data_IF_011826683554
#
_entry.id   IF_011826683554
#
_cell.length_a   1.000
_cell.length_b   1.000
_cell.length_c   1.000
_cell.angle_alpha   90.00
_cell.angle_beta   90.00
_cell.angle_gamma   90.00
#
_symmetry.space_group_name_H-M   'P 1'
#
loop_
_entity.id
_entity.type
_entity.pdbx_description
1 polymer ?
#
# COMPACT_ATOMS: atom_id res chain seq x y z
N UNK A 1 -16.76 39.39 -38.88
CA UNK A 1 -17.59 41.45 -39.06
C UNK A 1 -19.03 40.70 -39.61
N UNK A 2 -20.04 41.00 -39.12
CA UNK A 2 -20.26 41.15 -37.70
C UNK A 2 -20.90 39.50 -37.08
N UNK A 3 -20.86 39.34 -35.80
CA UNK A 3 -21.48 40.08 -34.24
C UNK A 3 -23.07 40.27 -34.38
N UNK A 4 -23.43 39.55 -33.37
CA UNK A 4 -24.84 39.87 -32.74
C UNK A 4 -26.26 39.20 -33.21
N UNK A 5 -27.23 38.63 -32.41
CA UNK A 5 -26.91 37.95 -30.96
C UNK A 5 -28.72 37.90 -30.29
N UNK A 6 -28.64 37.36 -29.93
CA UNK A 6 -30.08 36.91 -28.67
C UNK A 6 -31.17 35.85 -29.31
N UNK A 7 -32.44 35.72 -28.29
CA UNK A 7 -32.30 34.90 -26.86
C UNK A 7 -33.22 34.23 -26.44
N UNK A 8 -32.37 33.58 -25.20
CA UNK A 8 -33.65 32.69 -24.17
C UNK A 8 -34.55 32.60 -24.15
N UNK A 9 -34.87 30.69 -24.01
CA UNK A 9 -35.51 30.93 -22.83
C UNK A 9 -35.89 28.88 -22.90
N UNK A 10 -35.69 28.02 -21.96
CA UNK A 10 -35.45 28.81 -20.45
C UNK A 10 -35.24 27.18 -19.79
N UNK A 11 -35.11 27.72 -18.18
CA UNK A 11 -34.67 26.31 -17.58
C UNK A 11 -36.11 25.85 -16.70
N UNK A 12 -35.74 24.66 -15.93
CA UNK A 12 -34.97 24.00 -15.13
C UNK A 12 -35.19 22.74 -14.72
N UNK A 13 -34.70 22.25 -13.78
CA UNK A 13 -34.01 22.47 -12.49
C UNK A 13 -32.99 20.55 -12.39
N UNK A 14 -32.13 20.97 -11.22
CA UNK A 14 -30.97 21.64 -10.88
C UNK A 14 -30.04 20.66 -9.54
N UNK A 15 -28.80 21.21 -9.61
CA UNK A 15 -27.92 20.39 -8.42
C UNK A 15 -27.92 21.63 -7.69
N UNK A 16 -27.44 21.03 -6.31
CA UNK A 16 -27.61 21.78 -4.82
C UNK A 16 -26.12 22.48 -5.22
N UNK A 17 -25.39 23.31 -5.75
CA UNK A 17 -24.29 24.05 -5.66
C UNK A 17 -23.88 24.50 -4.23
N UNK A 18 -22.70 25.13 -3.80
CA UNK A 18 -21.95 25.54 -2.92
C UNK A 18 -21.55 26.49 -3.52
N UNK A 19 -21.80 28.11 -3.29
CA UNK A 19 -21.38 29.37 -3.93
C UNK A 19 -20.06 30.03 -3.81
N UNK A 20 -19.71 30.80 -3.78
CA UNK A 20 -17.94 31.38 -3.77
C UNK A 20 -17.81 32.97 -4.36
N UNK A 21 -18.36 33.46 -2.99
CA UNK A 21 -18.63 35.16 -2.82
C UNK A 21 -17.73 35.31 -1.72
N UNK A 22 -15.94 35.37 -2.16
CA UNK A 22 -15.67 35.78 -0.47
C UNK A 22 -15.30 36.81 0.44
N UNK A 23 -14.79 36.44 1.55
CA UNK A 23 -14.06 37.89 2.40
C UNK A 23 -12.75 37.61 2.47
N UNK A 24 -12.06 38.96 2.18
CA UNK A 24 -10.22 38.76 2.46
C UNK A 24 -9.49 38.99 3.46
N UNK A 25 -8.98 37.99 4.51
CA UNK A 25 -8.55 38.70 5.37
C UNK A 25 -6.50 37.65 4.55
N UNK A 26 -5.43 38.38 5.59
CA UNK A 26 -4.03 37.86 5.58
C UNK A 26 -3.86 37.69 6.90
N UNK A 27 -2.58 36.91 7.42
CA UNK A 27 -2.27 36.21 7.22
C UNK A 27 -2.90 35.69 8.79
N UNK A 28 -3.02 34.49 9.51
CA UNK A 28 -3.23 34.24 10.54
C UNK A 28 -2.40 32.63 10.93
N UNK A 29 -1.66 32.94 11.64
CA UNK A 29 -1.27 31.55 12.46
C UNK A 29 -1.82 30.44 13.18
N UNK A 30 -2.37 29.44 11.84
CA UNK A 30 -3.16 28.26 12.32
C UNK A 30 -3.06 27.18 11.46
N UNK A 31 -3.07 26.02 12.02
CA UNK A 31 -2.76 24.83 11.47
C UNK A 31 -3.78 24.75 10.32
N UNK A 32 -3.25 24.16 8.95
CA UNK A 32 -4.18 23.46 8.50
C UNK A 32 -4.45 21.97 8.61
N UNK A 33 -5.96 22.27 9.32
CA UNK A 33 -6.73 20.81 10.20
C UNK A 33 -7.03 20.07 8.22
N UNK A 34 -6.24 19.31 8.11
CA UNK A 34 -6.26 18.16 7.41
C UNK A 34 -7.61 17.71 7.03
N UNK A 35 -8.05 18.32 5.85
CA UNK A 35 -9.96 17.32 5.69
C UNK A 35 -9.51 16.27 5.38
N UNK A 36 -10.24 15.08 6.47
CA UNK A 36 -10.24 13.66 6.12
C UNK A 36 -11.01 13.92 4.85
N UNK A 37 -12.18 13.99 4.49
CA UNK A 37 -13.06 13.49 3.59
C UNK A 37 -12.58 13.06 2.00
N UNK A 38 -11.47 13.34 1.67
CA UNK A 38 -11.38 12.88 0.18
C UNK A 38 -9.90 12.09 -0.02
N UNK A 39 -9.09 11.99 0.50
CA UNK A 39 -7.97 11.10 0.12
C UNK A 39 -7.91 9.69 1.05
N UNK A 40 -8.97 9.06 1.27
CA UNK A 40 -8.48 7.64 0.98
C UNK A 40 -9.79 7.12 -0.17
N UNK A 41 -9.66 6.80 -1.35
CA UNK A 41 -10.71 5.77 -1.77
C UNK A 41 -11.44 5.08 -1.17
N UNK A 42 -12.92 4.83 -1.60
CA UNK A 42 -13.79 3.99 -1.06
C UNK A 42 -13.78 2.90 -1.46
N UNK A 43 -12.74 2.44 -2.29
CA UNK A 43 -12.35 1.05 -2.94
C UNK A 43 -11.82 0.63 -2.45
N UNK A 44 -10.61 1.00 -1.70
CA UNK A 44 -9.49 0.50 -1.52
C UNK A 44 -9.30 -0.14 0.13
N UNK A 45 -10.24 0.43 1.15
CA UNK A 45 -10.08 0.67 2.67
C UNK A 45 -10.73 -0.73 3.18
N UNK A 46 -11.51 -2.09 2.25
CA UNK A 46 -12.21 -2.81 2.76
C UNK A 46 -11.89 -4.17 2.45
N UNK A 47 -10.85 -4.31 1.45
CA UNK A 47 -10.29 -5.69 1.40
C UNK A 47 -8.53 -5.61 0.79
N UNK A 48 -8.26 -4.81 2.12
CA UNK A 48 -6.19 -5.05 2.20
C UNK A 48 -6.57 -6.28 2.97
N UNK A 49 -6.61 -6.85 3.46
CA UNK A 49 -6.10 -7.83 4.52
C UNK A 49 -7.40 -9.25 4.44
N UNK A 50 -7.15 -10.55 4.05
CA UNK A 50 -8.45 -11.53 4.45
C UNK A 50 -7.57 -12.79 4.83
N UNK A 51 -8.30 -14.05 5.17
CA UNK A 51 -7.99 -14.81 5.33
C UNK A 51 -8.12 -16.02 5.03
N UNK A 52 -7.16 -17.04 4.45
CA UNK A 52 -7.49 -18.44 3.55
C UNK A 52 -8.35 -19.48 3.90
N UNK A 53 -8.64 -19.38 5.31
CA UNK A 53 -9.46 -20.24 5.69
C UNK A 53 -10.39 -19.96 6.20
N UNK A 54 -11.79 -18.20 5.84
CA UNK A 54 -12.34 -17.94 5.95
C UNK A 54 -12.89 -17.64 7.02
N UNK A 55 -11.84 -17.54 8.27
CA UNK A 55 -11.63 -16.42 9.39
C UNK A 55 -11.81 -14.90 9.49
N UNK A 56 -13.12 -14.42 9.87
CA UNK A 56 -12.97 -12.70 9.77
C UNK A 56 -11.10 -12.18 10.52
N UNK A 57 -11.62 -11.20 9.70
CA UNK A 57 -9.96 -10.23 10.21
C UNK A 57 -10.53 -8.89 10.40
N UNK A 58 -10.33 -8.29 11.53
CA UNK A 58 -10.72 -7.63 12.04
C UNK A 58 -9.73 -6.37 11.47
N UNK A 59 -9.93 -5.32 11.01
CA UNK A 59 -9.11 -4.14 10.35
C UNK A 59 -8.61 -3.24 11.14
N UNK A 60 -7.59 -2.20 11.05
CA UNK A 60 -7.22 -1.09 11.87
C UNK A 60 -8.63 -0.08 12.08
N UNK A 61 -9.27 -0.17 11.56
CA UNK A 61 -11.13 0.78 11.52
C UNK A 61 -12.08 0.17 11.90
N UNK A 62 -12.21 -0.95 12.53
CA UNK A 62 -13.08 -2.08 13.05
C UNK A 62 -14.16 -2.06 12.09
N UNK A 63 -13.75 -2.37 10.41
CA UNK A 63 -13.98 -3.61 9.98
C UNK A 63 -13.74 -4.87 9.87
N UNK A 64 -14.45 -5.82 9.86
CA UNK A 64 -14.04 -7.35 9.82
C UNK A 64 -14.48 -8.04 8.14
N UNK A 65 -13.34 -8.63 7.99
CA UNK A 65 -13.70 -9.33 6.32
C UNK A 65 -12.83 -10.72 6.39
N UNK A 66 -14.13 -11.39 5.58
CA UNK A 66 -13.33 -12.77 5.59
C UNK A 66 -13.86 -12.73 3.91
N UNK A 67 -12.47 -14.14 3.38
CA UNK A 67 -12.96 -14.58 2.10
C UNK A 67 -14.12 -15.66 2.19
N UNK A 68 -15.14 -15.70 1.84
CA UNK A 68 -16.52 -16.46 1.87
C UNK A 68 -16.92 -17.12 0.79
N UNK A 69 -16.18 -17.15 -0.56
CA UNK A 69 -15.74 -17.99 -2.18
C UNK A 69 -14.78 -17.41 -2.76
N UNK A 70 -14.37 -18.56 -3.78
CA UNK A 70 -12.93 -18.21 -4.76
C UNK A 70 -13.86 -19.11 -5.71
N UNK A 71 -13.89 -18.19 -6.83
CA UNK A 71 -14.42 -18.88 -8.41
C UNK A 71 -13.64 -18.74 -9.50
N UNK A 72 -13.03 -19.84 -10.31
CA UNK A 72 -12.70 -19.77 -11.20
C UNK A 72 -12.91 -20.78 -12.47
N UNK A 73 -12.99 -20.63 -13.49
CA UNK A 73 -12.77 -21.07 -14.94
C UNK A 73 -12.18 -21.89 -15.07
N UNK A 74 -11.98 -23.75 -14.93
CA UNK A 74 -10.91 -24.48 -15.12
C UNK A 74 -10.86 -25.26 -16.29
N UNK A 75 -10.20 -25.19 -17.35
CA UNK A 75 -10.44 -25.87 -19.02
C UNK A 75 -10.92 -27.06 -18.81
N UNK A 76 -10.64 -28.29 -17.94
CA UNK A 76 -10.99 -29.64 -17.32
C UNK A 76 -12.06 -29.95 -17.09
N UNK A 77 -12.71 -28.96 -15.83
CA UNK A 77 -13.79 -29.12 -14.85
C UNK A 77 -14.94 -27.71 -15.17
N UNK A 78 -14.79 -27.21 -16.05
CA UNK A 78 -15.65 -25.45 -16.43
C UNK A 78 -15.47 -24.96 -14.65
N UNK A 79 -16.24 -23.67 -14.59
CA UNK A 79 -16.39 -23.23 -13.54
C UNK A 79 -16.36 -24.00 -12.07
N UNK A 80 -15.53 -23.63 -11.00
CA UNK A 80 -15.24 -24.46 -10.13
C UNK A 80 -15.23 -23.16 -8.82
N UNK A 81 -15.91 -23.70 -7.90
CA UNK A 81 -16.02 -22.55 -6.64
C UNK A 81 -16.16 -23.36 -5.73
N UNK A 82 -15.01 -22.35 -4.46
CA UNK A 82 -14.90 -23.31 -3.46
C UNK A 82 -15.61 -21.85 -2.05
N UNK A 83 -16.29 -22.01 -0.55
CA UNK A 83 -16.01 -21.37 0.24
C UNK A 83 -15.14 -22.22 1.15
N UNK A 84 -14.36 -21.58 1.47
CA UNK A 84 -12.58 -21.83 2.17
C UNK A 84 -13.68 -21.95 3.87
N UNK A 85 -14.47 -21.24 4.69
CA UNK A 85 -14.99 -21.86 5.87
C UNK A 85 -16.08 -22.67 5.99
N UNK A 86 -16.56 -22.96 4.92
CA UNK A 86 -17.37 -24.22 4.78
C UNK A 86 -16.75 -25.28 5.28
N UNK A 87 -15.74 -26.12 5.57
CA UNK A 87 -14.33 -26.87 5.53
C UNK A 87 -14.69 -28.08 4.02
N UNK A 88 -14.26 -29.11 3.53
CA UNK A 88 -14.03 -29.58 2.57
C UNK A 88 -14.72 -30.36 2.40
N UNK A 89 -15.88 -30.71 1.94
CA UNK A 89 -17.18 -31.26 1.22
C UNK A 89 -16.30 -32.01 0.09
N UNK A 90 -17.15 -33.22 -0.17
CA UNK A 90 -16.04 -34.46 -1.04
C UNK A 90 -16.44 -33.44 -2.50
N UNK A 91 -15.75 -33.19 -2.91
CA UNK A 91 -15.83 -32.37 -4.58
C UNK A 91 -15.21 -31.91 -5.23
N UNK A 92 -14.92 -31.39 -6.30
CA UNK A 92 -13.87 -30.10 -6.53
C UNK A 92 -13.55 -29.11 -5.60
N UNK A 93 -12.38 -28.90 -5.90
CA UNK A 93 -12.11 -27.34 -4.74
C UNK A 93 -10.98 -26.78 -5.29
N UNK A 94 -11.36 -24.81 -4.87
CA UNK A 94 -10.19 -24.24 -5.05
C UNK A 94 -9.62 -24.20 -4.10
N UNK A 95 -8.11 -23.34 -3.80
CA UNK A 95 -7.38 -23.43 -2.58
C UNK A 95 -6.60 -22.26 -3.36
N UNK A 96 -6.22 -21.22 -3.13
CA UNK A 96 -5.41 -20.31 -3.07
C UNK A 96 -3.86 -20.39 -2.54
N UNK A 97 -3.24 -20.57 -3.51
CA UNK A 97 -1.67 -20.92 -2.95
C UNK A 97 -0.70 -19.92 -3.21
N UNK A 98 -0.21 -18.83 -2.62
CA UNK A 98 0.34 -17.70 -2.31
C UNK A 98 2.08 -17.71 -2.46
N UNK A 99 3.01 -18.91 -2.36
CA UNK A 99 4.18 -18.94 -2.07
C UNK A 99 5.10 -17.55 -2.45
N UNK A 100 4.54 -17.21 -3.42
CA UNK A 100 5.85 -16.24 -3.78
C UNK A 100 4.55 -14.85 -4.80
N UNK A 101 3.50 -14.89 -5.34
CA UNK A 101 2.89 -14.20 -5.67
C UNK A 101 0.88 -14.97 -5.45
N UNK A 102 0.10 -14.07 -6.20
CA UNK A 102 -1.39 -14.81 -6.52
C UNK A 102 -1.21 -16.09 -7.21
N UNK A 103 -1.94 -17.28 -6.63
CA UNK A 103 -1.96 -18.43 -7.36
C UNK A 103 -3.09 -19.26 -6.95
N UNK A 104 -3.23 -20.21 -7.44
CA UNK A 104 -4.64 -20.75 -7.25
C UNK A 104 -4.40 -22.19 -7.32
N UNK A 105 -4.84 -23.56 -6.97
CA UNK A 105 -4.81 -24.51 -7.35
C UNK A 105 -6.22 -25.62 -6.93
N UNK A 106 -6.58 -25.79 -8.31
CA UNK A 106 -7.88 -26.49 -8.61
C UNK A 106 -7.21 -27.77 -8.43
N UNK A 107 -8.73 -28.73 -7.78
CA UNK A 107 -8.56 -30.06 -7.15
C UNK A 107 -9.58 -31.06 -7.80
N UNK A 108 -9.54 -31.60 -8.63
CA UNK A 108 -10.74 -32.55 -8.96
C UNK A 108 -11.29 -33.72 -7.81
N UNK A 109 -12.74 -34.05 -8.09
CA UNK A 109 -13.39 -34.78 -7.42
C UNK A 109 -12.79 -35.82 -6.29
N UNK A 110 -11.94 -36.35 -6.92
CA UNK A 110 -11.50 -37.49 -6.34
C UNK A 110 -9.80 -37.18 -5.94
N UNK A 111 -9.49 -38.15 -4.80
CA UNK A 111 -7.76 -37.47 -4.06
C UNK A 111 -6.76 -37.61 -4.91
N UNK A 112 -6.95 -38.59 -6.27
CA UNK A 112 -6.10 -39.51 -7.25
C UNK A 112 -6.36 -38.38 -8.55
N UNK A 113 -7.12 -37.55 -8.30
CA UNK A 113 -7.48 -36.43 -10.13
C UNK A 113 -6.51 -35.34 -9.93
N UNK A 114 -6.30 -35.35 -10.95
CA UNK A 114 -4.81 -34.67 -11.14
C UNK A 114 -5.16 -32.86 -10.35
N UNK A 115 -4.49 -32.33 -9.87
CA UNK A 115 -4.55 -31.15 -9.41
C UNK A 115 -3.95 -29.83 -10.90
N UNK A 116 -4.43 -28.99 -10.82
CA UNK A 116 -4.54 -27.99 -11.61
C UNK A 116 -3.93 -26.67 -10.93
N UNK A 117 -2.74 -26.00 -11.21
CA UNK A 117 -2.03 -24.88 -10.91
C UNK A 117 -2.15 -23.62 -11.93
N UNK A 118 -2.64 -22.74 -11.49
CA UNK A 118 -2.63 -21.68 -12.34
C UNK A 118 -2.01 -20.07 -11.20
N UNK A 119 -1.01 -18.99 -11.83
CA UNK A 119 -0.72 -18.12 -11.52
C UNK A 119 -0.08 -17.28 -12.79
N UNK A 120 0.22 -16.01 -12.27
CA UNK A 120 0.00 -14.98 -13.58
C UNK A 120 -0.95 -14.52 -14.49
N UNK A 121 -0.81 -15.15 -15.60
CA UNK A 121 -2.04 -14.53 -16.64
C UNK A 121 -3.14 -16.10 -16.24
N UNK A 122 -2.65 -17.19 -15.76
CA UNK A 122 -3.56 -18.11 -15.57
C UNK A 122 -4.33 -17.81 -14.59
N UNK A 123 -4.26 -16.62 -13.78
CA UNK A 123 -5.33 -16.34 -13.11
C UNK A 123 -6.05 -15.03 -13.11
N UNK A 124 -6.38 -14.62 -14.84
CA UNK A 124 -7.17 -13.72 -14.72
C UNK A 124 -8.24 -14.20 -14.82
N UNK A 125 -9.59 -12.97 -14.56
CA UNK A 125 -10.87 -14.13 -14.32
C UNK A 125 -11.53 -14.93 -12.76
N UNK A 126 -10.33 -15.28 -12.24
CA UNK A 126 -10.36 -15.48 -10.77
C UNK A 126 -11.45 -14.39 -10.36
N UNK A 127 -12.48 -15.25 -9.46
CA UNK A 127 -13.50 -14.40 -8.87
C UNK A 127 -12.95 -14.40 -7.45
N UNK A 128 -13.08 -13.47 -6.37
CA UNK A 128 -12.94 -13.53 -4.74
C UNK A 128 -13.90 -13.13 -4.42
N UNK A 129 -14.99 -13.95 -3.55
CA UNK A 129 -16.29 -13.48 -2.83
C UNK A 129 -16.01 -12.93 -1.17
N UNK A 130 -15.94 -11.99 -0.52
CA UNK A 130 -16.09 -11.23 0.41
C UNK A 130 -16.87 -11.05 1.55
N UNK A 131 -17.32 -11.23 2.87
CA UNK A 131 -18.22 -11.18 3.61
C UNK A 131 -17.85 -9.70 4.74
N UNK A 132 -18.44 -8.72 4.22
CA UNK A 132 -17.33 -7.71 4.82
C UNK A 132 -18.69 -7.04 5.73
N UNK A 133 -18.25 -6.93 7.28
CA UNK A 133 -19.35 -5.95 8.18
C UNK A 133 -18.42 -4.90 8.90
N UNK A 134 -19.02 -4.52 9.56
CA UNK A 134 -18.33 -3.06 10.66
C UNK A 134 -18.60 -4.21 12.06
N UNK A 135 -17.57 -4.33 13.11
CA UNK A 135 -17.89 -4.94 14.26
C UNK A 135 -19.47 -4.67 14.81
N UNK A 136 -20.04 -5.99 14.79
CA UNK A 136 -20.88 -6.19 15.52
C UNK A 136 -22.40 -5.59 14.42
N UNK A 137 -21.97 -5.33 13.47
CA UNK A 137 -22.88 -5.23 11.97
C UNK A 137 -23.84 -5.55 11.29
N UNK A 138 -24.50 -5.35 10.26
CA UNK A 138 -24.53 -5.75 9.16
C UNK A 138 -23.75 -6.89 8.50
N UNK A 139 -23.94 -7.54 7.54
CA UNK A 139 -22.95 -8.42 6.91
C UNK A 139 -23.35 -7.88 5.37
N UNK A 140 -22.72 -6.95 4.56
CA UNK A 140 -22.35 -7.08 3.47
C UNK A 140 -21.78 -7.94 2.25
N UNK A 141 -22.21 -8.44 1.04
CA UNK A 141 -21.02 -9.37 -0.10
C UNK A 141 -20.42 -8.00 -0.73
N UNK A 142 -19.64 -8.25 -1.32
CA UNK A 142 -18.36 -8.08 -1.64
C UNK A 142 -16.89 -8.72 -2.90
N UNK A 143 -17.47 -8.73 -4.19
CA UNK A 143 -17.28 -9.77 -5.19
C UNK A 143 -15.91 -8.74 -5.67
N UNK A 144 -14.38 -8.96 -5.83
CA UNK A 144 -13.81 -8.76 -6.31
C UNK A 144 -12.83 -9.63 -8.01
N UNK A 145 -12.63 -9.20 -9.04
CA UNK A 145 -11.88 -9.87 -10.23
C UNK A 145 -11.07 -9.61 -10.56
N UNK A 146 -9.93 -10.87 -10.26
CA UNK A 146 -8.34 -10.40 -11.26
C UNK A 146 -8.52 -9.99 -12.94
N UNK A 147 -8.67 -8.87 -12.77
CA UNK A 147 -8.92 -8.70 -15.01
C UNK A 147 -7.65 -7.72 -15.69
N UNK A 148 -6.07 -8.44 -15.11
CA UNK A 148 -5.30 -7.79 -15.95
C UNK A 148 -4.28 -8.81 -14.98
N UNK A 149 -2.49 -8.68 -15.08
CA UNK A 149 -1.50 -9.45 -14.91
C UNK A 149 0.00 -8.50 -15.54
N UNK A 150 0.67 -8.16 -14.66
CA UNK A 150 2.02 -7.85 -15.53
C UNK A 150 3.20 -7.91 -14.17
N UNK A 151 4.39 -8.25 -15.08
CA UNK A 151 5.56 -8.60 -14.46
C UNK A 151 6.27 -7.45 -14.28
N UNK A 152 7.65 -6.80 -13.03
CA UNK A 152 7.88 -5.93 -13.16
C UNK A 152 8.99 -6.42 -13.98
N UNK A 153 10.34 -5.48 -13.83
CA UNK A 153 11.57 -5.50 -14.32
C UNK A 153 12.30 -6.81 -13.50
N UNK A 154 11.55 -6.85 -11.89
CA UNK A 154 12.37 -7.76 -11.15
C UNK A 154 11.72 -9.25 -11.60
N UNK A 155 10.86 -9.05 -12.28
CA UNK A 155 10.20 -10.57 -12.73
C UNK A 155 8.84 -11.10 -11.87
N UNK A 156 8.47 -10.14 -10.70
CA UNK A 156 7.50 -10.17 -9.60
C UNK A 156 6.44 -9.75 -10.16
N UNK A 157 5.43 -11.07 -9.81
CA UNK A 157 3.86 -10.51 -10.51
C UNK A 157 3.03 -9.40 -9.48
N UNK A 158 2.31 -9.13 -10.31
CA UNK A 158 1.37 -7.83 -9.85
C UNK A 158 0.22 -7.97 -10.58
N UNK A 159 -0.78 -7.38 -10.10
CA UNK A 159 -1.90 -7.68 -10.60
C UNK A 159 -3.50 -5.97 -10.41
N UNK A 160 -3.94 -6.49 -11.77
CA UNK A 160 -5.13 -5.43 -11.14
C UNK A 160 -6.65 -6.21 -11.02
N UNK A 161 -7.29 -5.21 -10.04
CA UNK A 161 -8.21 -6.67 -9.13
C UNK A 161 -9.78 -5.29 -9.17
N UNK A 162 -10.36 -5.53 -9.78
CA UNK A 162 -12.37 -4.82 -10.46
C UNK A 162 -13.24 -4.94 -8.83
N UNK A 163 -13.69 -4.51 -8.37
CA UNK A 163 -14.89 -4.94 -7.80
C UNK A 163 -15.96 -5.27 -9.19
N UNK A 164 -16.95 -6.00 -8.84
CA UNK A 164 -17.63 -6.56 -9.30
C UNK A 164 -19.23 -6.59 -9.28
N UNK A 165 -19.95 -6.63 -9.83
CA UNK A 165 -21.54 -6.55 -9.95
C UNK A 165 -21.89 -8.21 -9.56
N UNK A 166 -22.20 -8.59 -9.12
CA UNK A 166 -22.67 -9.99 -8.10
C UNK A 166 -24.07 -10.11 -8.93
N UNK A 167 -25.03 -9.12 -9.21
CA UNK A 167 -26.01 -9.83 -9.95
C UNK A 167 -25.89 -9.53 -11.55
N UNK A 168 -25.36 -8.80 -12.34
CA UNK A 168 -25.26 -8.89 -13.68
C UNK A 168 -23.61 -9.27 -14.07
N UNK A 169 -22.58 -9.61 -13.07
CA UNK A 169 -21.02 -10.11 -13.63
C UNK A 169 -20.42 -8.87 -13.88
N UNK A 170 -20.68 -7.81 -13.69
CA UNK A 170 -20.37 -6.61 -14.61
C UNK A 170 -19.19 -5.80 -13.57
N UNK A 171 -17.92 -5.24 -14.47
CA UNK A 171 -16.54 -4.79 -13.73
C UNK A 171 -17.03 -3.14 -13.40
N UNK A 172 -17.51 -3.11 -11.61
CA UNK A 172 -17.66 -1.54 -11.07
C UNK A 172 -16.44 -0.82 -10.95
N UNK A 173 -15.36 -0.70 -10.50
CA UNK A 173 -14.24 -0.23 -10.02
C UNK A 173 -12.76 -0.47 -9.44
N UNK A 174 -11.94 -0.68 -10.26
CA UNK A 174 -10.45 -1.03 -9.88
C UNK A 174 -10.94 -0.39 -8.08
N UNK A 175 -10.04 -1.65 -7.46
CA UNK A 175 -9.81 -1.59 -5.24
C UNK A 175 -8.55 -0.81 -5.69
N UNK A 176 -8.26 -0.43 -6.45
CA UNK A 176 -6.46 0.39 -6.31
C UNK A 176 -6.40 1.51 -7.07
N UNK A 177 -5.87 2.29 -6.64
CA UNK A 177 -5.75 4.21 -6.76
C UNK A 177 -4.91 4.18 -8.08
N UNK A 178 -4.79 4.82 -8.54
CA UNK A 178 -3.47 5.07 -9.85
C UNK A 178 -2.37 5.42 -9.59
N UNK A 179 -1.45 4.99 -10.05
CA UNK A 179 -0.06 5.00 -10.10
C UNK A 179 0.91 5.82 -10.71
N UNK A 180 2.18 6.14 -10.41
CA UNK A 180 2.92 7.12 -10.83
C UNK A 180 2.70 6.81 -12.96
N UNK A 181 2.77 5.48 -13.15
CA UNK A 181 2.66 5.23 -14.45
C UNK A 181 1.02 5.30 -15.37
N UNK A 182 0.18 5.47 -14.49
CA UNK A 182 -0.97 5.69 -14.95
C UNK A 182 -1.82 4.14 -14.62
N UNK A 183 -1.21 3.14 -13.94
CA UNK A 183 -1.74 1.63 -13.91
C UNK A 183 -2.33 1.78 -12.15
N UNK A 184 -2.73 0.61 -12.04
CA UNK A 184 -3.71 0.05 -10.87
C UNK A 184 -3.96 -1.07 -10.42
N UNK A 185 -2.96 -1.53 -10.34
CA UNK A 185 -2.19 -2.92 -10.03
C UNK A 185 -1.63 -3.08 -8.81
N UNK A 186 -1.75 -4.23 -7.95
CA UNK A 186 -1.68 -4.71 -6.34
C UNK A 186 -0.31 -5.96 -7.27
N UNK A 187 0.35 -5.49 -5.37
CA UNK A 187 1.08 -6.57 -5.53
C UNK A 187 0.21 -7.62 -3.90
N UNK A 188 0.28 -9.00 -3.99
CA UNK A 188 -0.24 -10.00 -2.98
C UNK A 188 0.87 -10.69 -2.59
N UNK A 189 0.70 -10.88 -1.09
CA UNK A 189 1.91 -11.21 -0.06
C UNK A 189 1.18 -11.68 0.37
N UNK A 190 1.89 -13.46 0.85
CA UNK A 190 1.47 -14.12 1.83
C UNK A 190 1.90 -14.16 3.15
N UNK A 191 1.08 -14.98 4.20
CA UNK A 191 1.58 -15.20 5.60
C UNK A 191 1.84 -13.64 6.51
N UNK A 192 1.25 -12.65 5.84
CA UNK A 192 2.00 -11.12 6.32
C UNK A 192 0.27 -10.08 6.93
N UNK A 193 0.61 -9.67 7.75
CA UNK A 193 -0.51 -8.34 7.66
C UNK A 193 0.54 -7.49 8.01
N UNK A 194 -0.30 -5.85 6.88
CA UNK A 194 0.54 -5.00 7.16
C UNK A 194 -0.39 -3.68 7.38
N UNK A 195 0.15 -3.21 8.87
CA UNK A 195 -0.84 -2.14 9.14
C UNK A 195 -0.55 -0.93 8.39
N UNK A 196 -1.51 -0.16 8.12
CA UNK A 196 -2.09 1.01 6.70
C UNK A 196 -1.84 2.41 7.45
N UNK A 197 -2.05 2.46 8.90
CA UNK A 197 -1.47 3.63 9.57
C UNK A 197 -0.13 3.80 9.99
N UNK A 198 0.09 2.97 10.51
CA UNK A 198 1.83 2.65 11.10
C UNK A 198 2.83 2.00 10.13
N UNK A 199 2.26 1.37 9.19
CA UNK A 199 3.34 0.47 8.67
C UNK A 199 3.70 -1.14 9.22
N UNK A 200 3.27 -1.25 10.57
CA UNK A 200 3.99 -2.25 11.41
C UNK A 200 3.66 -3.90 10.30
N UNK A 201 4.39 -4.45 10.75
CA UNK A 201 4.75 -5.51 9.55
C UNK A 201 4.53 -6.92 10.63
N UNK A 202 3.71 -8.33 10.43
CA UNK A 202 3.55 -8.70 11.53
C UNK A 202 2.85 -10.32 10.55
N UNK A 203 3.77 -11.27 10.45
CA UNK A 203 4.33 -12.55 9.85
C UNK A 203 2.94 -13.40 10.40
N UNK A 204 1.86 -13.42 9.44
CA UNK A 204 0.37 -14.17 10.13
C UNK A 204 0.65 -15.27 9.41
N UNK A 205 0.32 -16.48 9.78
CA UNK A 205 0.00 -17.19 8.75
C UNK A 205 -1.34 -17.52 8.65
N UNK A 206 -1.81 -17.81 7.20
CA UNK A 206 -2.97 -18.09 6.62
C UNK A 206 -3.35 -16.42 6.00
N UNK A 207 -3.07 -15.35 6.55
CA UNK A 207 -3.43 -14.03 5.52
C UNK A 207 -2.65 -14.14 4.16
N UNK A 208 -3.73 -13.37 3.66
CA UNK A 208 -3.14 -12.52 2.60
C UNK A 208 -3.41 -10.90 2.09
N UNK A 209 -2.68 -9.97 1.70
CA UNK A 209 -2.08 -8.68 2.00
C UNK A 209 -2.42 -8.35 0.50
N UNK A 210 -3.15 -7.70 -0.37
CA UNK A 210 -3.58 -6.83 -1.27
C UNK A 210 -2.89 -5.57 -1.21
N UNK A 211 -2.17 -5.18 -1.58
CA UNK A 211 -1.25 -3.69 -1.52
C UNK A 211 -0.71 -3.19 -2.93
N UNK A 212 -1.73 -2.49 -2.97
CA UNK A 212 -1.94 -1.63 -4.37
C UNK A 212 -0.78 -0.72 -4.51
N UNK A 213 0.14 -0.73 -5.94
CA UNK A 213 1.48 0.04 -6.31
C UNK A 213 1.43 1.64 -6.23
N UNK A 214 -0.24 2.22 -6.24
CA UNK A 214 -0.03 3.67 -5.62
C UNK A 214 -0.30 3.55 -4.09
N UNK A 215 0.17 2.68 -3.26
CA UNK A 215 0.30 2.74 -2.03
C UNK A 215 1.50 2.17 -2.01
N UNK A 216 2.24 2.74 -0.26
CA UNK A 216 3.51 2.58 0.26
C UNK A 216 3.72 1.05 0.47
N UNK A 217 3.45 0.19 0.95
CA UNK A 217 3.35 -1.41 0.47
C UNK A 217 3.92 -1.81 -0.57
N UNK A 218 2.73 -1.69 -1.76
CA UNK A 218 2.80 -1.74 -2.74
C UNK A 218 4.15 -1.01 -3.66
N UNK A 219 4.87 0.06 -3.20
CA UNK A 219 5.89 0.58 -3.82
C UNK A 219 7.02 -0.25 -3.07
N UNK A 220 6.80 -0.44 -1.94
CA UNK A 220 8.25 -1.17 -1.36
C UNK A 220 8.60 -2.08 -1.87
N UNK A 221 7.85 -2.94 -2.76
CA UNK A 221 7.90 -3.65 -3.72
C UNK A 221 8.93 -3.46 -4.19
N UNK A 222 8.78 -2.40 -5.41
CA UNK A 222 9.50 -2.22 -6.58
C UNK A 222 11.02 -1.94 -6.61
N UNK A 223 11.29 -1.45 -5.13
CA UNK A 223 12.63 -1.37 -4.72
C UNK A 223 13.12 -2.92 -4.01
N UNK A 224 12.38 -3.54 -4.34
CA UNK A 224 12.85 -5.47 -4.26
C UNK A 224 12.54 -5.44 -2.53
N UNK A 225 12.36 -4.81 -1.97
CA UNK A 225 12.44 -5.23 -0.64
C UNK A 225 10.88 -6.11 -0.41
N UNK A 226 10.52 -7.33 0.09
CA UNK A 226 9.64 -7.87 0.26
C UNK A 226 9.41 -8.36 1.29
N UNK A 227 7.79 -8.71 2.08
CA UNK A 227 7.82 -9.22 3.64
C UNK A 227 8.61 -10.05 3.72
N UNK A 228 9.00 -11.26 2.73
CA UNK A 228 9.88 -12.90 2.72
C UNK A 228 11.03 -12.39 2.78
N UNK A 229 11.31 -11.33 2.99
CA UNK A 229 12.83 -11.17 3.12
C UNK A 229 13.32 -10.77 4.62
N UNK A 230 12.02 -9.91 5.34
CA UNK A 230 12.37 -10.01 6.61
C UNK A 230 10.76 -8.33 7.10
N UNK A 231 10.82 -8.96 7.88
CA UNK A 231 9.41 -8.08 8.07
C UNK A 231 10.03 -6.22 8.89
N UNK A 232 11.08 -6.68 9.32
CA UNK A 232 11.92 -5.55 9.93
C UNK A 232 12.25 -4.57 8.38
N UNK A 233 12.95 -5.21 7.89
CA UNK A 233 13.82 -4.59 6.26
C UNK A 233 12.57 -4.02 5.69
N UNK A 234 11.58 -4.89 5.38
CA UNK A 234 10.27 -4.28 4.89
C UNK A 234 9.09 -2.85 5.47
N UNK A 235 9.33 -2.95 6.70
CA UNK A 235 8.89 -2.17 7.75
C UNK A 235 9.99 -0.88 7.32
N UNK A 236 11.15 -1.11 7.83
CA UNK A 236 11.95 0.33 7.48
C UNK A 236 11.72 1.01 6.03
N UNK A 237 11.85 0.14 4.94
CA UNK A 237 11.49 0.23 3.72
C UNK A 237 10.30 1.14 3.33
N UNK A 238 9.39 0.53 4.02
CA UNK A 238 7.88 1.26 4.38
C UNK A 238 7.93 2.66 4.84
N UNK A 239 8.61 2.87 5.63
CA UNK A 239 9.32 4.20 6.38
C UNK A 239 9.73 5.28 5.51
N UNK A 240 10.80 4.76 4.88
CA UNK A 240 11.30 5.38 3.92
C UNK A 240 10.73 5.90 2.58
N UNK A 241 9.81 5.03 2.10
CA UNK A 241 8.92 5.32 0.85
C UNK A 241 7.80 6.33 1.60
N UNK A 242 7.30 6.52 2.53
CA UNK A 242 6.14 6.86 3.23
C UNK A 242 7.38 8.55 3.83
N UNK A 243 8.34 8.51 3.87
CA UNK A 243 8.78 9.71 4.88
C UNK A 243 8.67 9.62 5.86
N UNK A 244 8.05 8.73 7.07
CA UNK A 244 7.83 8.72 7.72
C UNK A 244 9.11 8.64 8.98
N UNK A 245 9.52 10.30 8.59
CA UNK A 245 10.76 10.30 10.05
C UNK A 245 10.48 10.20 11.12
N UNK A 246 8.82 10.21 11.65
CA UNK A 246 8.99 10.08 12.86
C UNK A 246 8.35 8.91 13.61
N UNK A 247 8.38 7.63 12.77
CA UNK A 247 8.04 5.95 12.86
C UNK A 247 7.25 6.35 13.58
N UNK A 248 5.52 7.09 13.09
CA UNK A 248 4.72 7.30 14.44
C UNK A 248 3.42 6.61 12.89
N UNK A 249 3.77 6.48 11.83
CA UNK A 249 2.82 6.41 10.80
C UNK A 249 1.93 7.85 10.06
N UNK A 250 2.80 8.63 10.27
CA UNK A 250 2.03 9.80 9.39
C UNK A 250 3.45 10.24 8.22
N UNK A 251 2.71 10.30 7.02
CA UNK A 251 3.60 10.17 5.65
C UNK A 251 3.91 11.80 5.85
N UNK A 252 5.38 12.42 5.84
CA UNK A 252 5.98 13.67 5.37
C UNK A 252 6.31 13.67 3.84
N UNK A 253 5.26 13.01 2.56
CA UNK A 253 5.42 12.49 1.43
C UNK A 253 4.00 12.92 0.56
N UNK A 254 3.84 13.09 -0.65
CA UNK A 254 2.99 13.41 -1.39
C UNK A 254 3.29 12.94 -3.03
N UNK A 255 2.91 12.23 -3.54
CA UNK A 255 2.79 11.60 -5.28
C UNK A 255 3.40 12.76 -5.77
N UNK A 256 4.52 12.22 -6.88
CA UNK A 256 5.41 12.96 -7.37
C UNK A 256 6.49 13.05 -7.01
N UNK A 257 7.46 13.46 -5.61
CA UNK A 257 8.08 13.56 -5.20
C UNK A 257 9.12 12.18 -5.75
N UNK A 258 10.81 12.57 -6.35
CA UNK A 258 11.73 11.68 -5.83
C UNK A 258 12.45 11.06 -5.06
N UNK A 259 12.77 9.10 -5.17
CA UNK A 259 13.31 8.94 -4.49
C UNK A 259 14.02 7.79 -4.83
N UNK A 260 15.55 7.55 -4.23
CA UNK A 260 16.70 7.27 -4.09
C UNK A 260 16.86 6.48 -2.87
N UNK A 261 17.06 4.78 -2.93
CA UNK A 261 17.21 4.28 -2.25
C UNK A 261 18.37 3.41 -2.30
N UNK A 262 19.54 3.33 -1.10
CA UNK A 262 20.54 2.83 -0.63
C UNK A 262 20.29 1.76 0.45
N UNK A 263 21.09 0.87 0.65
CA UNK A 263 20.97 0.08 1.57
C UNK A 263 22.90 -0.82 2.31
N UNK A 264 22.62 -1.25 3.59
CA UNK A 264 23.72 -2.11 3.85
C UNK A 264 23.73 -3.28 3.77
N UNK A 265 22.86 -4.49 3.78
CA UNK A 265 22.31 -5.35 3.84
C UNK A 265 21.84 -6.17 3.06
N UNK A 266 21.15 -5.53 1.74
CA UNK A 266 20.51 -6.71 0.40
C UNK A 266 21.97 -6.71 -0.59
N UNK A 267 22.25 -7.99 -0.65
CA UNK A 267 23.17 -7.71 -2.20
C UNK A 267 22.41 -7.62 -3.67
N UNK A 268 21.65 -7.76 -3.55
CA UNK A 268 20.88 -6.95 -4.71
C UNK A 268 20.63 -5.33 -5.20
N UNK A 269 20.93 -4.71 -4.08
CA UNK A 269 20.92 -3.22 -4.09
C UNK A 269 22.40 -2.76 -3.95
N UNK A 270 22.91 -1.70 -4.41
CA UNK A 270 23.76 -0.74 -4.19
C UNK A 270 24.24 -0.96 -2.58
N UNK A 271 25.25 -1.60 -2.35
CA UNK A 271 25.89 -1.58 -0.69
C UNK A 271 26.39 -0.37 -0.09
N UNK A 272 25.83 0.23 0.65
CA UNK A 272 26.26 1.50 1.19
C UNK A 272 26.65 0.85 2.69
N UNK A 273 27.93 1.25 3.47
CA UNK A 273 27.86 0.85 4.51
C UNK A 273 28.28 3.00 5.64
N UNK A 274 28.47 3.69 4.94
CA UNK A 274 28.82 4.84 5.82
C UNK A 274 27.60 6.17 4.71
N UNK A 275 27.99 7.36 4.85
CA UNK A 275 27.24 8.52 4.48
C UNK A 275 28.76 8.98 3.45
N UNK A 276 29.55 8.73 3.59
CA UNK A 276 30.86 9.11 3.05
C UNK A 276 30.86 8.22 1.72
N UNK A 277 30.31 7.17 1.67
CA UNK A 277 30.38 5.67 0.62
C UNK A 277 29.43 6.99 0.21
N UNK A 278 27.89 7.34 0.35
CA UNK A 278 27.05 7.27 -0.52
C UNK A 278 27.31 8.94 -1.60
N UNK A 279 28.03 9.61 -0.59
CA UNK A 279 28.29 11.45 -1.09
C UNK A 279 29.68 11.27 -1.97
N UNK A 280 29.98 9.99 -2.20
CA UNK A 280 30.76 9.46 -3.27
C UNK A 280 30.00 8.64 -4.73
N UNK A 281 28.63 8.36 -4.31
CA UNK A 281 27.95 7.93 -5.35
C UNK A 281 26.55 8.61 -5.92
N UNK A 282 26.56 10.15 -5.08
CA UNK A 282 25.39 11.35 -5.50
C UNK A 282 25.49 11.65 -6.56
N UNK A 283 24.57 11.63 -7.85
CA UNK A 283 24.99 12.63 -8.93
C UNK A 283 25.19 13.89 -9.22
N UNK A 284 24.87 14.93 -9.97
CA UNK A 284 24.97 16.53 -9.90
C UNK A 284 23.18 16.61 -9.69
N UNK A 285 23.11 17.39 -8.26
CA UNK A 285 21.74 17.91 -7.91
C UNK A 285 20.86 16.65 -7.56
N UNK A 286 21.51 15.51 -6.70
CA UNK A 286 20.90 14.75 -5.79
C UNK A 286 21.74 14.79 -4.32
N UNK A 287 21.06 14.78 -3.15
CA UNK A 287 20.94 15.33 -2.12
C UNK A 287 20.63 14.00 -1.00
N UNK A 288 21.36 13.84 -0.06
CA UNK A 288 21.31 13.25 1.07
C UNK A 288 19.95 13.56 1.93
N UNK A 289 19.00 12.88 1.97
CA UNK A 289 17.27 13.44 2.25
C UNK A 289 17.35 12.79 3.83
N UNK A 290 17.86 11.34 3.90
CA UNK A 290 17.71 10.97 5.59
C UNK A 290 18.61 9.87 5.70
N UNK A 291 18.96 9.74 6.89
CA UNK A 291 19.45 7.85 7.25
C UNK A 291 18.68 7.40 7.92
N UNK A 292 18.23 5.92 7.48
CA UNK A 292 17.12 5.05 8.43
C UNK A 292 17.63 4.02 9.22
N UNK A 293 17.33 3.60 10.42
CA UNK A 293 17.35 2.56 10.98
C UNK A 293 16.04 1.75 11.91
N UNK A 294 16.15 0.60 12.13
CA UNK A 294 14.80 -0.14 12.62
C UNK A 294 13.52 0.70 13.49
N UNK A 295 14.04 1.56 13.91
CA UNK A 295 13.45 2.39 15.19
C UNK A 295 13.34 3.62 14.44
N UNK A 296 13.32 3.86 13.34
CA UNK A 296 12.78 5.59 12.52
C UNK A 296 14.10 6.35 11.92
N UNK A 297 14.46 7.50 11.40
CA UNK A 297 15.39 8.25 10.91
C UNK A 297 16.58 8.02 12.37
N UNK A 298 17.63 7.92 11.87
CA UNK A 298 18.91 8.29 12.70
C UNK A 298 19.33 10.25 12.80
N UNK A 299 19.42 10.43 11.62
CA UNK A 299 19.54 11.54 11.20
C UNK A 299 18.51 11.97 9.64
N UNK A 300 18.69 13.49 9.39
CA UNK A 300 17.39 13.98 8.84
C UNK A 300 18.49 14.91 7.61
N UNK A 301 18.58 15.22 6.74
CA UNK A 301 19.38 16.25 5.35
C UNK A 301 18.31 16.90 4.52
N UNK A 302 18.43 16.93 3.47
CA UNK A 302 17.34 17.92 2.82
C UNK A 302 15.77 16.81 2.56
N UNK A 303 14.83 17.12 2.92
CA UNK A 303 13.22 16.65 3.06
C UNK A 303 13.62 16.45 1.63
N UNK A 304 12.47 15.61 0.83
CA UNK A 304 12.13 15.50 -0.64
C UNK A 304 10.70 16.31 -1.11
N UNK A 305 10.70 16.83 0.17
CA UNK A 305 9.25 18.02 -0.26
C UNK A 305 10.14 19.71 0.30
N UNK A 306 10.03 19.92 -1.56
CA UNK A 306 10.72 21.46 -0.93
C UNK A 306 9.99 22.14 -0.78
N UNK A 307 9.17 22.41 -0.07
CA UNK A 307 8.26 23.31 0.86
C UNK A 307 8.10 22.68 2.37
N UNK A 308 9.36 21.96 2.66
CA UNK A 308 9.33 21.46 4.04
C UNK A 308 10.80 21.28 4.08
N UNK A 309 11.30 22.31 5.51
CA UNK A 309 12.18 22.14 6.07
C UNK A 309 12.97 21.05 6.72
N UNK A 310 13.96 20.91 7.04
CA UNK A 310 14.66 19.68 8.24
C UNK A 310 14.11 20.15 9.92
N UNK A 311 14.00 21.73 10.02
CA UNK A 311 13.37 22.16 11.50
C UNK A 311 12.28 22.01 11.55
N UNK A 312 11.42 21.96 10.24
CA UNK A 312 9.75 21.71 10.25
C UNK A 312 9.17 20.17 10.76
N UNK A 313 10.35 19.52 10.25
CA UNK A 313 10.35 18.03 10.99
C UNK A 313 10.07 18.04 12.79
N UNK A 314 9.06 18.12 13.15
CA UNK A 314 8.48 18.05 14.58
C UNK A 314 7.84 17.02 15.06
N UNK A 315 8.29 15.83 15.44
CA UNK A 315 7.90 14.54 15.94
C UNK A 315 6.82 14.56 17.17
N UNK A 316 5.80 14.11 17.46
CA UNK A 316 5.07 13.79 18.43
C UNK A 316 5.72 13.02 19.33
N UNK A 317 5.76 13.29 20.60
CA UNK A 317 6.27 12.88 22.23
C UNK A 317 7.08 11.53 21.83
N UNK A 318 8.56 11.46 21.86
CA UNK A 318 9.37 10.49 22.08
C UNK A 318 10.03 9.96 23.48
N UNK A 319 9.90 9.28 23.91
CA UNK A 319 10.89 8.83 25.47
C UNK A 319 11.95 8.91 24.93
N UNK A 320 12.12 9.71 25.55
CA UNK A 320 14.28 9.86 25.37
C UNK A 320 14.75 9.59 26.46
N UNK A 321 15.82 7.90 26.09
CA UNK A 321 16.16 8.08 27.58
C UNK A 321 17.06 8.75 28.75
N UNK A 322 17.07 9.05 29.86
CA UNK A 322 17.27 10.16 30.65
C UNK A 322 16.56 11.41 30.86
N UNK A 323 15.67 11.79 29.62
CA UNK A 323 15.15 12.69 29.65
C UNK A 323 13.81 12.27 30.90
N UNK A 324 13.72 13.71 31.75
CA UNK A 324 12.81 13.75 33.33
C UNK A 324 10.97 13.63 32.29
N UNK A 325 11.32 14.87 31.20
CA UNK A 325 9.65 14.69 30.44
C UNK A 325 9.75 14.70 29.27
N UNK A 326 8.57 14.24 28.65
CA UNK A 326 8.54 13.56 27.38
C UNK A 326 8.17 14.96 26.93
N UNK A 327 9.03 14.86 25.69
CA UNK A 327 9.07 16.26 24.45
C UNK A 327 9.23 15.94 23.51
N UNK A 328 8.56 17.05 22.49
CA UNK A 328 8.68 16.76 20.79
C UNK A 328 10.05 16.40 20.63
N UNK A 329 10.20 15.48 19.79
CA UNK A 329 11.33 15.58 19.60
C UNK A 329 11.96 15.74 17.95
N UNK A 330 12.92 16.82 17.66
CA UNK A 330 13.68 16.86 16.51
C UNK A 330 14.23 15.87 16.13
N UNK A 331 14.70 15.50 14.55
CA UNK A 331 15.61 14.18 14.32
C UNK A 331 16.88 15.87 14.22
N UNK A 332 17.91 14.94 14.42
CA UNK A 332 19.25 15.85 14.07
C UNK A 332 19.77 15.63 12.53
N UNK A 333 20.68 17.18 12.66
CA UNK A 333 21.07 17.22 11.25
C UNK A 333 21.76 15.99 10.99
N UNK A 334 22.01 15.71 9.09
CA UNK A 334 23.09 14.61 8.50
C UNK A 334 24.10 14.82 9.20
N UNK A 335 24.22 16.29 8.83
CA UNK A 335 25.77 16.96 8.67
C UNK A 335 27.15 16.41 9.44
N UNK A 336 26.76 16.72 10.61
CA UNK A 336 27.85 15.86 11.63
C UNK A 336 27.66 14.19 12.00
N UNK A 337 26.83 13.83 11.29
CA UNK A 337 26.27 12.44 11.50
C UNK A 337 27.10 11.10 11.68
N UNK A 338 27.43 10.67 12.46
CA UNK A 338 28.45 9.37 12.87
C UNK A 338 27.84 8.28 13.29
N UNK A 339 27.59 6.96 12.30
CA UNK A 339 26.47 5.55 12.66
C UNK A 339 27.65 5.61 14.02
N UNK A 340 26.83 5.35 15.13
CA UNK A 340 27.27 4.48 16.49
C UNK A 340 27.23 2.82 16.15
N UNK A 341 26.34 1.96 15.01
CA UNK A 341 26.26 0.85 14.93
C UNK A 341 26.04 0.21 13.50
N UNK A 342 27.01 0.68 12.61
CA UNK A 342 27.19 0.73 11.15
C UNK A 342 26.85 -0.89 10.81
N UNK A 343 27.00 -1.76 11.73
CA UNK A 343 26.82 -3.52 11.59
C UNK A 343 25.06 -3.57 11.89
N UNK A 344 24.21 -3.03 12.01
CA UNK A 344 22.65 -2.87 11.84
C UNK A 344 21.73 -3.03 10.50
N UNK A 345 21.23 -2.94 10.31
CA UNK A 345 20.06 -2.40 8.74
C UNK A 345 20.18 -0.76 9.41
N UNK A 346 20.44 -0.95 7.90
CA UNK A 346 20.57 0.69 7.07
C UNK A 346 19.88 0.88 6.14
N UNK A 347 19.12 2.11 6.01
CA UNK A 347 18.51 2.26 4.52
C UNK A 347 19.02 4.16 4.34
N UNK A 348 19.40 4.60 3.30
CA UNK A 348 19.85 6.27 3.36
C UNK A 348 19.00 6.31 2.32
N UNK A 349 18.12 7.27 2.46
CA UNK A 349 17.60 7.98 1.12
C UNK A 349 17.84 8.81 0.65
N UNK A 350 17.73 9.51 -0.56
CA UNK A 350 18.46 10.11 -1.51
C UNK A 350 17.09 11.07 -2.52
N UNK A 351 17.21 12.51 -2.38
CA UNK A 351 16.22 13.09 -3.44
C UNK A 351 17.27 14.11 -4.37
N UNK A 352 16.13 14.77 -5.36
CA UNK A 352 16.79 15.73 -6.20
C UNK A 352 16.63 17.04 -5.02
N UNK A 353 17.60 17.56 -5.17
CA UNK A 353 17.45 18.98 -4.14
C UNK A 353 17.55 20.50 -5.31
#
# INVERSE_FOLDING_TARGET
MLLVGAALTGCDTAEPSFDSTGTSFRPGWGGTTFNTDNWVSAGARDIHEFSLDGTWVTNQFGFETRLAGIVIEDPQYGVVETDPGAGVTSGKRVVINTPQALGVTVFGPNPQSPKHMYGGEDVIGLELHFEVRYHGGPVYESWVRVVDHALDEGGGSSFAFHKIDPETGGDIAPICEIDSNGAKMARVFPNVSIDGVNGTVVDLPNRVQVACLAAAPGKTSLYGYLPQFGAESYMLANRVVRADYCADGYPYTYPGNTLIMYDNFRPEVTQVHSKAELEGLLEEGQVLEAIWGPNGILCIGTPRVSTLAAEDVVCPIKFVPNEPAAKNWKPPSCDDFVDPSPEDIRIYSVTAG
#
